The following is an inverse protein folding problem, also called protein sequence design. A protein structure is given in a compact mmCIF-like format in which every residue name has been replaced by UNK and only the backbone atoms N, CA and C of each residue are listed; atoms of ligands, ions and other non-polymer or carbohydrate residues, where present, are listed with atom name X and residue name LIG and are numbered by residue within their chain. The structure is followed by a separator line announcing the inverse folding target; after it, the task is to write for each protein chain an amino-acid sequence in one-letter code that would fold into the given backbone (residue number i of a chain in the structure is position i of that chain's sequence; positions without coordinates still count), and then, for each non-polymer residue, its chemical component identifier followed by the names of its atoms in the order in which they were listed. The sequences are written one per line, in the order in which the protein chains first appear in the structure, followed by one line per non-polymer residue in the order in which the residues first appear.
data_IF_115728978008
#
_entry.id   IF_115728978008
#
_cell.length_a   1.000
_cell.length_b   1.000
_cell.length_c   1.000
_cell.angle_alpha   90.00
_cell.angle_beta   90.00
_cell.angle_gamma   90.00
#
_symmetry.space_group_name_H-M   'P 1'
#
loop_
_entity.id
_entity.type
_entity.pdbx_description
1 polymer ?
#
# COMPACT_ATOMS: atom_id res chain seq x y z
N UNK A 1 6.68 -25.87 -6.93
CA UNK A 1 7.16 -25.46 -5.81
C UNK A 1 6.83 -23.74 -4.97
N UNK A 2 6.49 -24.15 -3.74
CA UNK A 2 6.34 -22.46 -3.54
C UNK A 2 7.55 -22.14 -2.35
N UNK A 3 8.25 -20.99 -3.06
CA UNK A 3 9.37 -20.42 -2.11
C UNK A 3 9.34 -18.93 -2.14
N UNK A 4 9.85 -18.12 -0.59
CA UNK A 4 9.84 -17.12 -0.77
C UNK A 4 10.67 -16.47 -0.58
N UNK A 5 11.17 -15.69 -1.92
CA UNK A 5 12.36 -14.82 -2.46
C UNK A 5 11.95 -13.46 -1.97
N UNK A 6 13.67 -12.59 -1.12
CA UNK A 6 13.61 -11.34 -0.40
C UNK A 6 12.97 -10.46 -1.90
N UNK A 7 12.08 -9.86 -1.55
CA UNK A 7 11.67 -8.58 -2.12
C UNK A 7 13.08 -7.65 -2.83
N UNK A 8 13.65 -7.10 -2.03
CA UNK A 8 15.09 -6.49 -2.57
C UNK A 8 15.88 -7.00 -3.77
N UNK A 9 15.65 -8.63 -4.02
CA UNK A 9 16.35 -9.30 -4.56
C UNK A 9 15.48 -9.04 -5.91
N UNK A 10 14.26 -9.24 -6.02
CA UNK A 10 13.42 -8.94 -6.84
C UNK A 10 13.19 -7.35 -7.60
N UNK A 11 13.24 -6.67 -6.44
CA UNK A 11 13.91 -4.89 -7.47
C UNK A 11 14.73 -5.01 -7.88
N UNK A 12 16.15 -5.71 -7.12
CA UNK A 12 17.33 -5.47 -8.19
C UNK A 12 17.31 -6.27 -9.31
N UNK A 13 16.78 -7.20 -9.75
CA UNK A 13 16.87 -8.16 -11.01
C UNK A 13 15.48 -7.23 -11.56
N UNK A 14 14.64 -6.40 -11.21
CA UNK A 14 13.56 -5.78 -12.09
C UNK A 14 14.37 -4.10 -12.64
N UNK A 15 15.70 -3.90 -12.32
CA UNK A 15 16.54 -2.69 -12.27
C UNK A 15 17.61 -3.31 -13.54
N UNK A 16 17.82 -4.68 -13.30
CA UNK A 16 18.78 -4.81 -14.43
C UNK A 16 18.09 -5.69 -15.55
N UNK A 17 17.15 -6.15 -15.78
CA UNK A 17 15.61 -6.85 -16.90
C UNK A 17 15.62 -5.25 -17.31
N UNK A 18 16.92 -5.24 -18.18
CA UNK A 18 16.62 -3.77 -19.10
C UNK A 18 16.47 -4.22 -20.35
N UNK A 19 15.39 -3.88 -21.68
CA UNK A 19 14.97 -4.02 -22.39
C UNK A 19 14.33 -4.94 -23.11
N UNK A 20 14.31 -5.71 -24.01
CA UNK A 20 13.09 -6.12 -24.82
C UNK A 20 12.31 -7.72 -24.44
N UNK A 21 11.08 -7.57 -24.69
CA UNK A 21 9.93 -8.24 -23.85
C UNK A 21 10.21 -9.85 -24.35
N UNK A 22 10.74 -10.19 -25.01
CA UNK A 22 11.24 -11.47 -25.62
C UNK A 22 12.31 -12.09 -25.22
N UNK A 23 12.93 -11.65 -24.51
CA UNK A 23 13.99 -11.99 -23.63
C UNK A 23 13.73 -13.31 -22.30
N UNK A 24 13.91 -14.18 -22.17
CA UNK A 24 13.84 -15.31 -21.47
C UNK A 24 14.56 -15.29 -20.21
N UNK A 25 13.97 -15.23 -18.70
CA UNK A 25 14.37 -15.22 -17.77
C UNK A 25 14.35 -16.67 -17.16
N UNK A 26 15.92 -17.44 -16.91
CA UNK A 26 15.82 -18.90 -16.77
C UNK A 26 15.19 -18.73 -15.14
N UNK A 27 15.08 -19.68 -14.41
CA UNK A 27 14.79 -19.39 -12.80
C UNK A 27 15.06 -21.34 -12.08
N UNK A 28 15.82 -21.41 -11.01
CA UNK A 28 16.16 -22.31 -10.89
C UNK A 28 16.13 -22.43 -9.31
N UNK A 29 15.28 -23.30 -8.66
CA UNK A 29 15.97 -23.39 -7.22
C UNK A 29 16.25 -24.19 -6.85
N UNK A 30 16.96 -23.93 -5.88
CA UNK A 30 17.86 -24.79 -4.75
C UNK A 30 17.00 -24.94 -3.61
N UNK A 31 17.58 -25.94 -2.79
CA UNK A 31 16.97 -26.15 -1.32
C UNK A 31 16.90 -24.83 -0.55
N UNK A 32 17.89 -23.85 -0.45
CA UNK A 32 17.83 -22.37 0.20
C UNK A 32 18.30 -21.18 -0.92
N UNK A 33 18.82 -21.29 -1.78
CA UNK A 33 18.75 -20.66 -2.41
C UNK A 33 18.30 -20.48 -4.03
N UNK A 34 17.97 -19.25 -4.54
CA UNK A 34 17.37 -19.13 -5.86
C UNK A 34 18.36 -18.67 -6.78
N UNK A 35 17.96 -18.79 -7.94
CA UNK A 35 19.16 -18.47 -9.01
C UNK A 35 18.28 -17.63 -10.48
N UNK A 36 18.42 -16.44 -11.00
CA UNK A 36 18.07 -16.22 -12.11
C UNK A 36 19.24 -16.03 -12.97
N UNK A 37 19.17 -16.09 -14.30
CA UNK A 37 19.84 -16.61 -15.32
C UNK A 37 19.49 -15.74 -16.43
N UNK A 38 19.76 -14.56 -17.05
CA UNK A 38 19.45 -13.64 -17.94
C UNK A 38 20.40 -13.37 -18.91
N UNK A 39 20.76 -13.45 -20.32
CA UNK A 39 22.03 -12.43 -20.73
C UNK A 39 22.94 -13.88 -20.57
N UNK A 40 24.58 -12.68 -20.01
CA UNK A 40 25.22 -13.16 -19.39
C UNK A 40 25.43 -12.79 -18.14
N UNK A 41 24.17 -12.23 -17.33
CA UNK A 41 24.23 -12.27 -15.73
C UNK A 41 23.46 -13.34 -15.02
N UNK A 42 24.38 -13.38 -14.17
CA UNK A 42 24.13 -14.70 -12.99
C UNK A 42 23.76 -13.98 -11.83
N UNK A 43 22.14 -13.99 -11.30
CA UNK A 43 21.69 -13.45 -10.12
C UNK A 43 21.56 -14.85 -9.13
N UNK A 44 22.14 -14.69 -7.66
CA UNK A 44 21.89 -15.53 -6.95
C UNK A 44 21.66 -14.85 -5.23
N UNK A 45 19.88 -15.56 -4.89
CA UNK A 45 19.56 -15.25 -3.87
C UNK A 45 19.43 -16.48 -2.75
N UNK A 46 19.47 -15.82 -1.51
CA UNK A 46 19.28 -17.08 -0.36
C UNK A 46 17.37 -16.68 -0.36
N UNK A 47 16.74 -17.84 -0.25
CA UNK A 47 15.41 -17.92 -0.08
C UNK A 47 15.06 -17.66 1.55
N UNK A 48 14.06 -16.79 2.15
CA UNK A 48 13.81 -16.93 3.73
C UNK A 48 12.78 -18.25 3.68
N UNK A 49 13.54 -18.27 4.96
CA UNK A 49 12.49 -19.92 5.59
C UNK A 49 11.57 -19.70 6.43
N UNK A 50 10.51 -20.08 5.80
CA UNK A 50 9.06 -20.00 7.23
C UNK A 50 7.85 -20.31 6.03
N UNK A 51 6.66 -20.29 6.53
CA UNK A 51 5.67 -19.83 5.71
C UNK A 51 5.45 -18.26 5.28
N UNK A 52 4.75 -18.16 4.30
CA UNK A 52 4.42 -17.26 3.64
C UNK A 52 2.76 -16.75 3.90
N UNK A 53 2.76 -15.58 4.58
CA UNK A 53 1.46 -15.00 4.72
C UNK A 53 0.13 -15.63 4.46
N UNK A 54 -0.99 -15.85 4.66
CA UNK A 54 -1.97 -16.59 4.13
C UNK A 54 -3.27 -15.32 4.12
N UNK A 55 -2.72 -14.65 3.19
CA UNK A 55 -2.97 -13.43 2.30
C UNK A 55 -4.72 -13.54 2.15
N UNK A 56 -5.11 -14.38 1.41
CA UNK A 56 -6.69 -15.08 1.45
C UNK A 56 -6.97 -15.30 2.59
N UNK A 57 -6.85 -14.93 4.02
CA UNK A 57 -7.36 -15.41 5.24
C UNK A 57 -7.03 -13.54 5.69
N UNK A 58 -6.66 -12.92 5.35
CA UNK A 58 -6.35 -11.43 5.82
C UNK A 58 -7.50 -10.39 4.71
N UNK A 59 -7.71 -11.20 3.30
CA UNK A 59 -8.81 -10.34 3.10
C UNK A 59 -9.96 -10.96 3.19
N UNK A 60 -10.76 -9.93 4.19
CA UNK A 60 -12.34 -9.92 4.59
C UNK A 60 -12.80 -9.57 4.03
N UNK A 61 -14.51 -10.07 3.06
CA UNK A 61 -14.60 -9.20 2.41
C UNK A 61 -16.04 -8.45 2.91
N UNK A 62 -16.10 -8.32 4.66
CA UNK A 62 -16.99 -7.91 5.16
C UNK A 62 -16.25 -6.58 5.55
N UNK A 63 -16.90 -5.38 5.52
CA UNK A 63 -16.64 -3.43 5.85
C UNK A 63 -17.85 -2.88 6.37
N UNK A 64 -17.37 -2.37 7.45
CA UNK A 64 -18.47 -1.38 8.26
C UNK A 64 -18.71 0.16 7.66
N UNK A 65 -17.22 0.46 6.66
CA UNK A 65 -17.30 1.52 6.14
C UNK A 65 -16.69 1.39 4.56
N UNK A 66 -17.39 1.93 3.66
CA UNK A 66 -16.71 2.14 2.08
C UNK A 66 -16.72 3.56 1.90
N UNK A 67 -15.64 4.13 1.47
CA UNK A 67 -15.35 5.60 0.90
C UNK A 67 -14.76 5.76 -0.29
N UNK A 68 -15.79 6.09 -1.29
CA UNK A 68 -15.13 6.01 -2.98
C UNK A 68 -14.61 7.54 -2.88
N UNK A 69 -13.73 8.08 -3.12
CA UNK A 69 -13.56 9.43 -3.66
C UNK A 69 -12.13 9.07 -4.81
N UNK A 70 -11.88 11.09 -4.79
CA UNK A 70 -11.14 10.88 -6.03
C UNK A 70 -9.62 10.87 -5.57
N UNK A 71 -8.98 9.97 -6.53
CA UNK A 71 -7.62 9.73 -6.04
C UNK A 71 -6.42 10.41 -6.33
N UNK A 72 -6.52 11.88 -7.10
CA UNK A 72 -5.58 12.91 -6.62
C UNK A 72 -5.97 13.40 -5.68
N UNK A 73 -6.60 14.24 -5.40
CA UNK A 73 -7.42 14.91 -4.12
C UNK A 73 -6.70 14.79 -2.78
N UNK A 74 -7.16 12.62 -2.58
CA UNK A 74 -6.40 12.17 -1.99
C UNK A 74 -5.19 12.07 -1.41
N UNK A 75 -3.99 12.01 -2.50
CA UNK A 75 -2.64 11.65 -2.78
C UNK A 75 -2.36 13.01 -2.38
N UNK A 76 -2.46 13.87 -2.90
CA UNK A 76 -2.22 15.72 -2.90
C UNK A 76 -2.54 16.16 -1.40
N UNK A 77 -3.49 15.73 -0.48
CA UNK A 77 -3.34 15.93 0.82
C UNK A 77 -2.53 15.15 1.52
N UNK A 78 -2.11 13.68 1.31
CA UNK A 78 -1.91 12.95 1.82
C UNK A 78 0.19 13.55 1.82
N UNK A 79 0.54 14.17 0.25
CA UNK A 79 1.61 13.99 -0.31
C UNK A 79 1.86 15.37 0.69
N UNK A 80 1.02 16.88 0.65
CA UNK A 80 1.32 18.04 2.00
C UNK A 80 1.52 17.41 3.43
N UNK A 81 0.71 16.10 4.15
CA UNK A 81 1.33 15.99 4.49
C UNK A 81 2.62 14.95 5.60
N UNK A 82 2.66 14.53 4.40
CA UNK A 82 4.26 13.96 4.38
C UNK A 82 5.69 14.98 4.40
N UNK A 83 5.28 15.76 3.72
CA UNK A 83 6.08 17.32 3.85
C UNK A 83 6.26 18.02 5.32
N UNK A 84 5.82 17.69 6.26
CA UNK A 84 5.62 18.33 7.58
C UNK A 84 5.83 16.87 8.72
N UNK A 85 6.83 15.75 7.86
CA UNK A 85 7.24 14.87 9.01
C UNK A 85 8.60 14.65 8.38
N UNK A 86 9.06 14.69 9.56
CA UNK A 86 10.41 14.39 9.55
C UNK A 86 10.75 12.39 8.94
N UNK A 87 11.29 11.77 8.48
CA UNK A 87 12.06 10.52 8.05
C UNK A 87 12.55 9.24 9.07
N UNK A 88 12.21 10.03 10.29
CA UNK A 88 12.22 9.32 11.71
C UNK A 88 10.94 9.74 12.67
N UNK A 89 10.23 10.79 12.39
CA UNK A 89 9.15 10.57 12.60
C UNK A 89 7.59 9.80 12.50
N UNK A 90 7.27 8.86 13.46
CA UNK A 90 6.26 8.20 13.06
C UNK A 90 4.67 9.32 13.60
N UNK A 91 4.42 10.03 13.21
CA UNK A 91 3.18 11.08 13.19
C UNK A 91 2.18 10.45 12.01
N UNK A 92 1.23 10.05 12.49
CA UNK A 92 -0.04 9.53 11.86
C UNK A 92 -0.81 10.78 11.35
N UNK A 93 -1.28 10.48 10.05
CA UNK A 93 -2.58 10.73 9.48
C UNK A 93 -3.91 10.26 10.27
N UNK A 94 -4.82 11.98 10.54
CA UNK A 94 -5.46 10.52 10.92
C UNK A 94 -7.16 11.18 10.21
N UNK A 95 -7.59 10.16 9.39
CA UNK A 95 -8.85 10.38 8.59
C UNK A 95 -9.89 10.29 9.45
N UNK A 96 -11.03 11.48 9.30
CA UNK A 96 -12.35 11.88 9.97
C UNK A 96 -13.51 11.44 8.88
N UNK A 97 -14.00 10.72 8.75
CA UNK A 97 -14.96 9.96 7.92
C UNK A 97 -16.42 10.37 8.55
N UNK A 98 -16.99 11.33 7.66
CA UNK A 98 -18.26 12.01 8.08
C UNK A 98 -19.31 12.02 6.78
N UNK A 99 -20.41 11.56 7.12
CA UNK A 99 -21.18 11.99 5.98
C UNK A 99 -20.61 11.64 4.40
N UNK A 100 -20.66 13.10 3.51
CA UNK A 100 -20.18 13.42 2.41
C UNK A 100 -18.44 13.81 2.27
N UNK A 101 -18.09 13.73 3.68
CA UNK A 101 -16.82 14.68 3.97
C UNK A 101 -16.05 13.51 4.19
N UNK A 102 -14.37 13.87 4.18
CA UNK A 102 -13.31 12.59 4.58
C UNK A 102 -12.63 14.02 5.35
N UNK A 103 -12.11 14.65 6.24
CA UNK A 103 -11.46 15.54 6.99
C UNK A 103 -9.96 14.53 7.19
N UNK A 104 -8.78 15.27 6.69
CA UNK A 104 -7.21 14.42 6.83
C UNK A 104 -6.65 15.81 8.14
N UNK A 105 -6.31 14.88 8.91
CA UNK A 105 -5.49 15.80 10.12
C UNK A 105 -4.12 15.42 10.49
N UNK A 106 -3.59 16.50 10.69
CA UNK A 106 -1.88 15.92 10.74
C UNK A 106 -1.13 16.67 11.86
N UNK A 107 -0.57 16.63 13.50
CA UNK A 107 0.03 17.21 13.80
C UNK A 107 1.32 16.93 13.99
N UNK A 108 2.25 17.81 13.45
CA UNK A 108 3.68 17.35 14.16
C UNK A 108 4.59 18.62 14.29
N UNK A 109 6.12 18.95 14.47
CA UNK A 109 6.61 19.58 15.30
C UNK A 109 6.96 20.87 14.38
N UNK A 110 6.44 20.29 12.79
CA UNK A 110 6.50 21.17 11.97
C UNK A 110 5.52 22.46 11.37
N UNK A 111 4.93 21.98 11.95
CA UNK A 111 2.98 22.49 12.02
C UNK A 111 2.22 21.64 12.11
N UNK A 112 1.01 22.12 11.75
CA UNK A 112 -0.36 21.27 11.53
C UNK A 112 -1.32 20.87 10.21
N UNK A 113 -1.69 20.45 9.75
CA UNK A 113 -2.15 20.06 8.02
C UNK A 113 -3.74 19.99 8.46
N UNK A 114 -4.61 20.51 8.06
CA UNK A 114 -6.07 19.88 7.53
C UNK A 114 -6.15 20.42 6.35
N UNK A 115 -6.95 19.33 6.39
CA UNK A 115 -7.60 19.18 4.63
C UNK A 115 -9.33 18.51 4.51
N UNK A 116 -9.89 18.73 3.74
CA UNK A 116 -10.84 18.31 3.29
C UNK A 116 -11.38 17.48 2.06
N UNK A 117 -12.11 16.48 1.97
CA UNK A 117 -12.35 15.81 0.80
C UNK A 117 -13.21 15.11 0.48
N UNK A 118 -14.64 15.63 -0.15
CA UNK A 118 -15.55 14.97 -0.31
C UNK A 118 -15.29 13.49 -1.67
N UNK A 119 -16.27 12.63 -0.86
CA UNK A 119 -16.08 11.60 -0.49
C UNK A 119 -17.55 10.74 -0.90
N UNK A 120 -17.89 9.92 -1.27
CA UNK A 120 -19.23 8.56 -0.99
C UNK A 120 -19.12 7.62 -0.62
N UNK A 121 -19.60 7.76 0.67
CA UNK A 121 -19.71 7.19 2.08
C UNK A 121 -20.72 6.30 2.10
N UNK A 122 -20.69 4.70 2.38
CA UNK A 122 -22.05 3.87 2.91
C UNK A 122 -21.14 3.49 3.78
N UNK A 123 -22.26 2.80 5.29
CA UNK A 123 -21.92 2.73 6.34
C UNK A 123 -21.75 3.55 7.37
N UNK A 124 -20.88 3.43 8.29
CA UNK A 124 -20.29 3.98 9.23
C UNK A 124 -20.09 5.40 9.17
N UNK A 125 -20.28 6.04 10.61
CA UNK A 125 -18.63 7.03 10.78
C UNK A 125 -18.17 6.17 11.40
N UNK A 126 -16.03 6.73 11.34
CA UNK A 126 -15.32 6.53 11.26
C UNK A 126 -14.19 7.27 11.78
N UNK A 127 -13.14 7.35 12.55
CA UNK A 127 -11.85 8.00 12.94
C UNK A 127 -11.11 7.06 13.16
N UNK A 128 -9.98 7.00 11.70
CA UNK A 128 -8.53 6.38 11.64
C UNK A 128 -7.75 6.87 11.51
N UNK A 129 -6.56 6.49 11.88
CA UNK A 129 -5.19 7.08 11.85
C UNK A 129 -3.78 5.79 11.04
N UNK A 130 -2.93 6.32 10.21
CA UNK A 130 -2.49 6.04 9.14
C UNK A 130 -1.09 6.21 9.11
N UNK A 131 -0.03 5.85 8.63
CA UNK A 131 1.48 6.04 8.38
C UNK A 131 1.12 6.62 6.76
N UNK A 132 1.37 7.77 6.60
CA UNK A 132 0.91 8.49 5.21
C UNK A 132 1.78 8.25 4.01
N UNK A 133 2.92 7.82 4.41
CA UNK A 133 3.82 6.91 3.54
C UNK A 133 3.52 5.99 3.00
N UNK A 134 2.50 5.10 3.83
CA UNK A 134 2.20 3.51 3.37
C UNK A 134 0.46 4.18 2.42
N UNK A 135 -0.40 5.00 2.89
CA UNK A 135 -0.99 5.56 2.20
C UNK A 135 -0.84 5.86 0.57
N UNK A 136 0.42 7.05 0.76
CA UNK A 136 0.66 7.04 -0.89
C UNK A 136 1.31 6.11 -1.69
N UNK A 137 1.86 5.44 -0.88
CA UNK A 137 2.50 4.06 -1.85
C UNK A 137 1.64 3.04 -2.44
N UNK A 138 0.29 3.25 -1.45
CA UNK A 138 -0.73 2.41 -2.26
C UNK A 138 -1.42 3.34 -3.69
N UNK A 139 -1.76 4.78 -3.42
CA UNK A 139 -2.11 5.19 -4.37
C UNK A 139 -1.77 5.97 -5.57
N UNK A 140 -0.57 5.50 -5.56
CA UNK A 140 0.71 5.73 -6.58
C UNK A 140 0.77 4.34 -7.69
N UNK A 141 0.39 3.17 -7.27
CA UNK A 141 0.36 2.37 -7.67
C UNK A 141 -1.02 2.21 -8.69
N UNK A 142 -2.18 2.77 -8.79
CA UNK A 142 -3.58 2.62 -9.05
C UNK A 142 -3.58 3.75 -10.48
N UNK A 143 -3.87 3.30 -11.34
CA UNK A 143 -4.14 4.06 -12.26
C UNK A 143 -5.70 5.05 -12.42
N UNK A 144 -6.52 3.85 -12.11
CA UNK A 144 -7.38 4.63 -11.58
C UNK A 144 -8.04 6.48 -11.05
N UNK A 145 -9.04 7.15 -11.73
CA UNK A 145 -9.06 8.27 -11.11
C UNK A 145 -10.04 8.12 -9.54
N UNK A 146 -10.72 7.00 -9.16
CA UNK A 146 -11.43 6.75 -8.51
C UNK A 146 -10.49 5.46 -7.64
N UNK A 147 -10.47 5.21 -6.06
CA UNK A 147 -10.19 4.58 -5.48
C UNK A 147 -11.55 4.94 -4.21
N UNK A 148 -11.13 3.24 -4.19
CA UNK A 148 -12.09 2.59 -2.81
C UNK A 148 -11.74 2.14 -1.36
N UNK A 149 -12.09 2.95 -0.70
CA UNK A 149 -11.26 2.38 1.17
C UNK A 149 -12.10 1.73 1.50
N UNK A 150 -12.04 0.50 2.34
CA UNK A 150 -12.55 -0.66 2.58
C UNK A 150 -12.34 -0.76 4.33
N UNK A 151 -13.30 -0.48 5.05
CA UNK A 151 -12.55 -0.42 6.67
C UNK A 151 -13.95 -0.91 7.45
N UNK A 152 -13.23 -2.15 8.37
CA UNK A 152 -13.90 -2.73 9.00
C UNK A 152 -13.88 -1.81 10.46
N UNK A 153 -13.30 -1.20 11.45
CA UNK A 153 -13.39 -0.12 12.33
C UNK A 153 -11.74 0.69 12.62
N UNK A 154 -11.48 1.03 13.57
CA UNK A 154 -10.04 1.65 13.63
C UNK A 154 -9.01 0.64 13.88
N UNK A 155 -9.27 -0.41 14.17
CA UNK A 155 -8.23 -1.20 14.20
C UNK A 155 -7.76 -2.35 13.47
N UNK A 156 -8.99 -2.27 12.55
CA UNK A 156 -8.55 -3.02 11.47
C UNK A 156 -8.08 -3.01 10.47
N UNK A 157 -7.35 -3.73 9.55
CA UNK A 157 -6.68 -3.48 8.24
C UNK A 157 -7.97 -2.12 7.30
N UNK A 158 -7.47 -1.63 6.54
CA UNK A 158 -7.84 -0.63 5.33
C UNK A 158 -7.65 -1.25 4.28
N UNK A 159 -8.97 -1.97 3.62
CA UNK A 159 -8.25 -2.08 2.17
C UNK A 159 -8.31 -1.17 1.29
N UNK A 160 -7.55 -0.73 0.24
CA UNK A 160 -7.53 -0.04 -1.17
C UNK A 160 -7.72 -0.68 -1.90
N UNK A 161 -8.67 -0.46 -3.27
CA UNK A 161 -8.68 -1.46 -4.20
C UNK A 161 -8.75 0.09 -5.50
N UNK A 162 -8.83 -0.65 -6.48
CA UNK A 162 -9.34 -0.29 -7.64
C UNK A 162 -10.49 -0.73 -8.43
N UNK A 163 -11.14 -0.09 -9.57
CA UNK A 163 -12.20 -0.18 -10.13
C UNK A 163 -12.40 -1.75 -10.39
N UNK A 164 -11.77 -2.45 -10.93
CA UNK A 164 -11.75 -3.99 -11.13
C UNK A 164 -11.55 -4.76 -10.02
N UNK A 165 -10.91 -4.39 -8.97
CA UNK A 165 -10.31 -5.48 -7.89
C UNK A 165 -9.06 -6.24 -8.01
N UNK A 166 -8.62 -5.80 -9.16
CA UNK A 166 -7.42 -6.39 -9.92
C UNK A 166 -6.29 -6.52 -8.72
N UNK A 167 -6.21 -4.96 -8.25
CA UNK A 167 -5.28 -4.68 -7.24
C UNK A 167 -6.02 -4.64 -5.71
N UNK A 168 -5.55 -4.82 -4.43
CA UNK A 168 -5.68 -4.89 -3.80
C UNK A 168 -4.27 -4.48 -2.66
N UNK A 169 -4.58 -2.74 -1.93
CA UNK A 169 -3.21 -2.87 -0.93
C UNK A 169 -4.35 -2.93 0.42
N UNK A 170 -3.31 -3.25 1.66
CA UNK A 170 -4.21 -3.85 2.84
C UNK A 170 -2.65 -2.35 3.58
N UNK A 171 -3.34 -2.00 4.37
CA UNK A 171 -3.01 -0.40 4.79
C UNK A 171 -2.99 -0.95 6.72
N UNK A 172 -2.28 -1.32 7.30
CA UNK A 172 -2.41 -1.12 9.19
C UNK A 172 -2.71 0.52 9.37
N UNK A 173 -3.75 0.13 10.28
CA UNK A 173 -3.71 1.04 11.09
C UNK A 173 -2.62 1.77 12.14
N UNK A 174 -2.67 2.90 12.81
CA UNK A 174 -1.57 3.02 13.81
C UNK A 174 -3.10 3.68 14.71
N UNK A 175 -2.46 3.75 16.07
CA UNK A 175 -2.82 4.20 17.17
C UNK A 175 -2.56 5.69 16.97
N UNK A 176 -3.40 6.91 17.51
CA UNK A 176 -3.12 8.59 17.41
C UNK A 176 -3.60 8.92 18.56
#
# INVERSE_FOLDING_TARGET
TKVIVPGKTLNEISKILTGDNEKEVQIFFGANHILFEFDDTIVVSRLIEGEYFKVDQMLSSDYATKVSLNKKDFLDSIERAIILIRENDKKPIILNIEDSKMSLKLNSSFGTMNAEILIHKTGQDLMIGFNPKFLSDALRIIDDEEVTLYMMNAKSPCFTKDEDESYIYLTLPVNF
#
